data_IF_989368676584
#
_entry.id   IF_989368676584
#
_cell.length_a   1.000
_cell.length_b   1.000
_cell.length_c   1.000
_cell.angle_alpha   90.00
_cell.angle_beta   90.00
_cell.angle_gamma   90.00
#
_symmetry.space_group_name_H-M   'P 1'
#
loop_
_entity.id
_entity.type
_entity.pdbx_description
1 polymer ?
#
# COMPACT_ATOMS: atom_id res chain seq x y z
N UNK A 1 -15.73 -0.11 -8.83
CA UNK A 1 -14.43 -1.24 -9.13
C UNK A 1 -13.73 -1.04 -7.65
N UNK A 2 -13.46 -0.19 -6.96
CA UNK A 2 -12.52 -0.21 -5.37
C UNK A 2 -13.75 -0.63 -4.36
N UNK A 3 -14.64 -0.54 -4.54
CA UNK A 3 -15.72 -0.96 -3.45
C UNK A 3 -15.93 -2.88 -3.58
N UNK A 4 -16.03 -3.33 -4.52
CA UNK A 4 -16.21 -4.36 -5.23
C UNK A 4 -14.61 -5.30 -4.27
N UNK A 5 -13.74 -4.51 -5.16
CA UNK A 5 -12.49 -5.14 -4.40
C UNK A 5 -12.41 -5.13 -2.79
N UNK A 6 -12.71 -4.11 -2.25
CA UNK A 6 -12.91 -4.52 -0.87
C UNK A 6 -14.39 -5.10 -0.39
N UNK A 7 -15.18 -5.16 -0.49
CA UNK A 7 -16.02 -6.48 -0.54
C UNK A 7 -16.14 -7.76 -0.49
N UNK A 8 -15.20 -7.85 -2.25
CA UNK A 8 -14.99 -9.76 -2.31
C UNK A 8 -13.55 -9.88 -1.88
N UNK A 9 -12.71 -8.66 -2.48
CA UNK A 9 -11.76 -9.62 -2.08
C UNK A 9 -10.75 -9.27 -1.13
N UNK A 10 -10.94 -8.48 -0.16
CA UNK A 10 -10.47 -8.16 0.90
C UNK A 10 -10.39 -9.34 1.58
N UNK A 11 -9.14 -9.27 2.64
CA UNK A 11 -9.31 -10.46 3.33
C UNK A 11 -8.31 -9.99 4.82
N UNK A 12 -8.30 -10.66 5.70
CA UNK A 12 -7.57 -10.05 7.07
C UNK A 12 -6.21 -10.14 7.21
N UNK A 13 -5.41 -10.55 5.74
CA UNK A 13 -3.69 -10.65 4.93
C UNK A 13 -4.32 -10.07 4.15
N UNK A 14 -4.85 -8.99 3.55
CA UNK A 14 -4.43 -8.38 2.33
C UNK A 14 -5.70 -8.66 0.94
N UNK A 15 -5.57 -8.33 -0.25
CA UNK A 15 -6.33 -8.29 -1.27
C UNK A 15 -6.13 -9.54 -1.91
N UNK A 16 -7.12 -10.46 -1.94
CA UNK A 16 -6.43 -11.83 -2.90
C UNK A 16 -6.73 -11.65 -4.38
N UNK A 17 -6.38 -12.27 -5.17
CA UNK A 17 -6.48 -11.81 -6.84
C UNK A 17 -7.72 -12.29 -7.27
N UNK A 18 -8.57 -13.66 -6.78
CA UNK A 18 -9.91 -13.56 -7.25
C UNK A 18 -10.50 -14.20 -6.51
N UNK A 19 -12.11 -14.40 -6.30
CA UNK A 19 -12.66 -14.80 -5.52
C UNK A 19 -14.40 -15.47 -6.66
N UNK A 20 -14.62 -16.48 -6.33
CA UNK A 20 -13.97 -17.89 -5.37
C UNK A 20 -12.44 -18.69 -5.93
N UNK A 21 -11.89 -18.72 -5.68
CA UNK A 21 -10.92 -19.84 -6.25
C UNK A 21 -11.44 -21.18 -7.36
N UNK A 22 -10.94 -20.97 -8.31
CA UNK A 22 -11.03 -21.85 -9.48
C UNK A 22 -10.96 -23.42 -9.16
N UNK A 23 -11.84 -24.23 -9.22
CA UNK A 23 -11.61 -25.45 -9.31
C UNK A 23 -11.13 -26.20 -10.64
N UNK A 24 -10.53 -27.20 -10.72
CA UNK A 24 -10.46 -27.95 -11.83
C UNK A 24 -8.73 -28.52 -11.59
N UNK A 25 -8.84 -29.72 -12.98
CA UNK A 25 -7.65 -30.17 -12.55
C UNK A 25 -6.23 -29.34 -13.35
N UNK A 26 -5.10 -29.38 -13.36
CA UNK A 26 -4.19 -29.27 -14.01
C UNK A 26 -4.21 -29.07 -15.85
N UNK A 27 -4.44 -28.02 -16.38
CA UNK A 27 -4.52 -27.81 -18.09
C UNK A 27 -3.76 -26.90 -18.29
N UNK A 28 -3.55 -27.44 -19.68
CA UNK A 28 -3.00 -26.26 -20.16
C UNK A 28 -3.64 -25.46 -21.03
N UNK A 29 -5.29 -25.32 -21.27
CA UNK A 29 -6.10 -24.69 -21.65
C UNK A 29 -6.73 -23.46 -20.18
N UNK A 30 -6.62 -23.86 -18.88
CA UNK A 30 -6.13 -22.97 -18.12
C UNK A 30 -5.97 -23.34 -17.20
N UNK A 31 -4.63 -22.18 -17.39
CA UNK A 31 -3.95 -22.34 -16.10
C UNK A 31 -3.70 -21.96 -14.96
N UNK A 32 -4.74 -21.52 -14.71
CA UNK A 32 -4.82 -21.04 -12.84
C UNK A 32 -5.37 -22.21 -12.19
N UNK A 33 -5.76 -23.71 -13.08
CA UNK A 33 -6.18 -24.78 -12.61
C UNK A 33 -5.11 -25.41 -11.94
N UNK A 34 -3.77 -25.15 -12.65
CA UNK A 34 -2.36 -25.24 -12.49
C UNK A 34 -1.84 -24.80 -10.43
N UNK A 35 -2.67 -24.36 -10.30
CA UNK A 35 -2.41 -23.67 -8.83
C UNK A 35 -3.53 -24.59 -8.14
N UNK A 36 -3.33 -25.09 -6.58
CA UNK A 36 -3.97 -24.89 -6.02
C UNK A 36 -5.04 -23.73 -5.05
N UNK A 37 -6.64 -24.02 -4.62
CA UNK A 37 -6.82 -22.87 -4.17
C UNK A 37 -5.91 -22.28 -3.40
N UNK A 38 -6.29 -20.96 -3.38
CA UNK A 38 -5.93 -19.87 -2.60
C UNK A 38 -4.54 -20.04 -2.79
N UNK A 39 -3.75 -20.43 -3.49
CA UNK A 39 -2.15 -20.54 -3.91
C UNK A 39 -1.97 -19.53 -5.17
N UNK A 40 -0.75 -19.30 -5.75
CA UNK A 40 0.14 -18.29 -6.56
C UNK A 40 -1.23 -17.71 -7.10
N UNK A 41 -1.42 -17.57 -9.05
CA UNK A 41 -2.71 -17.11 -9.46
C UNK A 41 -3.85 -17.18 -9.02
N UNK A 42 -4.52 -18.66 -8.37
CA UNK A 42 -5.70 -18.94 -7.60
C UNK A 42 -5.93 -18.56 -6.90
N UNK A 43 -6.18 -17.03 -5.97
CA UNK A 43 -6.38 -16.90 -4.71
C UNK A 43 -5.56 -16.43 -3.91
N UNK A 44 -4.61 -16.75 -4.23
CA UNK A 44 -3.32 -15.90 -3.34
C UNK A 44 -3.60 -14.48 -3.21
N UNK A 45 -2.88 -14.01 -2.03
CA UNK A 45 -2.68 -12.58 -2.15
C UNK A 45 -1.37 -12.10 -2.39
N UNK A 46 -1.29 -11.56 -3.58
CA UNK A 46 -0.01 -11.21 -4.02
C UNK A 46 0.40 -9.79 -3.51
N UNK A 47 1.22 -9.63 -2.52
CA UNK A 47 1.95 -8.70 -1.98
C UNK A 47 2.02 -6.82 -2.57
N UNK A 48 2.49 -7.78 -3.94
CA UNK A 48 3.32 -6.36 -4.97
C UNK A 48 1.93 -5.65 -5.12
N UNK A 49 0.90 -6.44 -6.02
CA UNK A 49 -0.92 -6.07 -6.51
C UNK A 49 -0.78 -5.17 -5.37
N UNK A 50 -1.33 -5.66 -4.17
CA UNK A 50 -1.68 -5.50 -3.13
C UNK A 50 -1.16 -3.47 -3.04
N UNK A 51 0.19 -3.26 -2.81
CA UNK A 51 0.43 -1.82 -3.08
C UNK A 51 -0.64 -0.48 -3.94
N UNK A 52 -0.88 -1.41 -5.22
CA UNK A 52 -1.55 -0.83 -6.46
C UNK A 52 -2.81 -0.37 -6.08
N UNK A 53 -3.75 -1.55 -5.02
CA UNK A 53 -4.86 -1.33 -4.19
C UNK A 53 -4.77 0.30 -3.40
N UNK A 54 -4.03 0.01 -2.46
CA UNK A 54 -3.44 1.47 -1.74
C UNK A 54 -3.60 2.67 -2.31
N UNK A 55 -2.60 2.59 -3.67
CA UNK A 55 -3.01 3.47 -4.15
C UNK A 55 -3.40 4.34 -5.17
N UNK A 56 -4.34 3.33 -5.39
CA UNK A 56 -5.79 3.77 -5.69
C UNK A 56 -7.13 4.20 -5.02
N UNK A 57 -6.46 3.65 -3.51
CA UNK A 57 -7.61 4.16 -2.26
C UNK A 57 -7.07 5.50 -2.48
N UNK A 58 -6.01 5.66 -2.41
CA UNK A 58 -5.52 7.32 -1.90
C UNK A 58 -6.19 8.39 -2.59
N UNK A 59 -5.83 7.54 -4.41
CA UNK A 59 -6.19 8.87 -5.43
C UNK A 59 -8.13 9.08 -5.05
N UNK A 60 -8.49 8.08 -4.73
CA UNK A 60 -9.90 7.90 -4.86
C UNK A 60 -10.37 8.96 -3.49
N UNK A 61 -9.23 9.49 -2.58
CA UNK A 61 -10.00 10.36 -1.41
C UNK A 61 -10.18 9.12 -0.20
N UNK A 62 -9.83 7.83 -0.24
CA UNK A 62 -10.50 7.08 1.01
C UNK A 62 -9.42 6.90 1.75
N UNK A 63 -8.51 7.53 2.61
CA UNK A 63 -7.48 7.55 3.33
C UNK A 63 -7.28 6.37 4.39
N UNK A 64 -8.38 6.23 5.27
CA UNK A 64 -8.72 4.88 6.38
C UNK A 64 -8.72 3.42 5.55
N UNK A 65 -8.88 3.97 4.15
CA UNK A 65 -9.41 2.34 3.85
C UNK A 65 -7.70 2.23 2.80
N UNK A 66 -6.94 3.37 2.39
CA UNK A 66 -5.51 3.30 1.92
C UNK A 66 -4.79 2.50 2.75
N UNK A 67 -4.98 2.84 4.51
CA UNK A 67 -4.06 2.55 5.56
C UNK A 67 -4.26 1.34 6.10
N UNK A 68 -6.10 0.81 5.94
CA UNK A 68 -6.20 -0.06 6.29
C UNK A 68 -5.29 -1.57 5.49
N UNK A 69 -5.83 -1.15 4.20
CA UNK A 69 -5.07 -2.16 2.87
C UNK A 69 -3.29 -2.17 3.27
N UNK A 70 -2.81 -0.79 3.32
CA UNK A 70 -1.27 -1.12 3.66
C UNK A 70 -0.76 -1.81 5.33
N UNK A 71 -1.60 -1.57 6.31
CA UNK A 71 -1.05 -2.43 7.31
C UNK A 71 -1.51 -3.80 6.87
N UNK A 72 -2.26 -3.98 6.37
CA UNK A 72 -2.30 -5.65 6.27
C UNK A 72 -1.15 -6.77 5.74
N UNK A 73 -0.38 -4.87 4.24
CA UNK A 73 0.66 -5.94 3.95
C UNK A 73 1.65 -5.85 4.69
N UNK A 74 2.32 -4.97 5.85
CA UNK A 74 3.22 -5.01 6.99
C UNK A 74 3.38 -6.45 7.10
N UNK A 75 4.99 -6.93 7.33
CA UNK A 75 5.34 -8.06 7.61
C UNK A 75 4.85 -8.77 8.86
N UNK A 76 5.23 -7.60 9.79
CA UNK A 76 5.25 -7.59 11.37
C UNK A 76 4.03 -7.68 11.82
N UNK A 77 3.05 -6.67 11.05
CA UNK A 77 1.27 -6.56 11.18
C UNK A 77 0.86 -8.29 11.07
N UNK A 78 1.14 -8.16 9.92
CA UNK A 78 0.49 -10.24 9.29
C UNK A 78 1.11 -11.40 10.16
N UNK A 79 2.71 -11.22 10.43
CA UNK A 79 2.90 -12.28 11.39
C UNK A 79 2.23 -12.52 12.80
N UNK A 80 2.05 -10.87 13.49
CA UNK A 80 1.65 -11.27 14.94
C UNK A 80 -0.54 -11.36 14.57
N UNK A 81 -0.81 -11.56 13.55
CA UNK A 81 -2.19 -11.96 13.36
C UNK A 81 -2.64 -13.20 12.94
N UNK A 82 -1.39 -14.13 12.57
CA UNK A 82 -1.23 -15.63 12.26
C UNK A 82 -0.69 -16.54 13.44
N UNK A 83 0.64 -15.67 13.56
CA UNK A 83 1.57 -16.10 14.53
C UNK A 83 3.02 -16.28 13.55
N UNK A 84 4.15 -16.60 14.44
CA UNK A 84 4.99 -16.87 14.15
C UNK A 84 5.10 -18.68 12.62
N UNK A 85 4.62 -18.97 13.49
CA UNK A 85 4.48 -20.65 12.93
C UNK A 85 3.58 -20.65 11.76
N UNK A 86 2.53 -20.04 11.74
CA UNK A 86 2.05 -19.89 10.32
C UNK A 86 2.46 -18.79 9.04
N UNK A 87 3.04 -17.71 9.47
CA UNK A 87 3.21 -16.94 8.73
C UNK A 87 5.08 -17.49 7.99
N UNK A 88 5.99 -18.03 9.27
CA UNK A 88 7.01 -18.66 8.70
C UNK A 88 8.09 -17.58 7.55
N UNK A 89 7.78 -16.22 7.72
CA UNK A 89 9.14 -15.33 6.99
C UNK A 89 8.92 -14.56 8.03
N UNK A 90 10.89 -13.78 7.97
CA UNK A 90 10.92 -12.65 8.83
C UNK A 90 9.55 -11.31 9.12
N UNK A 91 9.59 -10.88 10.00
CA UNK A 91 8.94 -9.84 10.38
C UNK A 91 9.33 -8.49 9.88
N UNK A 92 10.25 -8.47 8.97
CA UNK A 92 10.63 -7.15 8.65
C UNK A 92 10.79 -7.83 7.05
N UNK A 93 10.41 -8.71 6.56
CA UNK A 93 10.77 -8.75 4.88
C UNK A 93 9.38 -9.12 4.30
N UNK A 94 9.18 -7.88 3.35
CA UNK A 94 7.72 -8.52 2.53
C UNK A 94 7.69 -9.75 1.53
N UNK A 95 7.01 -10.24 1.86
CA UNK A 95 7.06 -11.55 0.97
C UNK A 95 6.05 -11.59 -0.79
N UNK A 96 6.42 -12.29 -1.42
CA UNK A 96 6.01 -12.07 -2.62
C UNK A 96 4.44 -12.56 -2.95
N UNK A 97 3.96 -13.49 -1.97
CA UNK A 97 2.58 -13.28 -1.83
C UNK A 97 2.60 -14.28 -0.35
N UNK A 98 1.05 -14.25 0.02
CA UNK A 98 0.56 -14.56 1.29
C UNK A 98 -0.73 -15.83 0.83
N UNK A 99 -0.70 -16.82 0.99
CA UNK A 99 -2.00 -18.11 1.22
C UNK A 99 -3.02 -17.16 1.41
N UNK A 100 -3.99 -17.55 0.57
CA UNK A 100 -4.71 -16.83 0.52
C UNK A 100 -5.89 -18.04 1.70
N UNK A 101 -7.34 -17.63 1.63
CA UNK A 101 -8.29 -17.95 2.83
C UNK A 101 -8.39 -19.63 1.93
N UNK A 102 -8.81 -19.56 0.93
CA UNK A 102 -9.00 -21.17 0.33
C UNK A 102 -8.05 -22.10 0.83
N UNK A 103 -6.67 -21.14 1.10
CA UNK A 103 -5.62 -22.52 1.17
C UNK A 103 -5.85 -23.08 2.81
N UNK A 104 -5.56 -24.47 2.58
CA UNK A 104 -4.88 -24.91 4.25
C UNK A 104 -3.99 -24.50 5.07
N UNK A 105 -3.25 -23.69 4.22
CA UNK A 105 -2.34 -22.74 4.90
C UNK A 105 -2.08 -21.07 4.58
N UNK A 106 -3.56 -20.89 4.79
CA UNK A 106 -4.35 -19.39 4.98
C UNK A 106 -2.79 -18.71 6.11
N UNK A 107 -2.55 -17.56 5.17
CA UNK A 107 -1.45 -16.62 6.17
C UNK A 107 -0.04 -16.97 6.29
N UNK A 108 -0.04 -18.63 5.31
CA UNK A 108 1.77 -18.41 5.24
C UNK A 108 2.29 -17.33 4.28
N UNK A 109 3.12 -16.65 4.27
CA UNK A 109 3.83 -16.14 3.47
C UNK A 109 4.71 -17.00 2.83
N UNK A 110 5.05 -17.03 1.00
CA UNK A 110 5.77 -17.49 0.67
C UNK A 110 6.43 -16.78 -0.45
N UNK A 111 8.10 -16.96 -0.79
CA UNK A 111 8.93 -16.38 -1.49
C UNK A 111 9.01 -15.15 -0.75
N UNK A 112 10.30 -14.85 0.12
CA UNK A 112 10.58 -13.88 1.19
C UNK A 112 12.06 -13.23 -0.18
N UNK A 113 12.13 -11.77 0.64
CA UNK A 113 13.26 -11.26 -0.14
C UNK A 113 13.36 -11.78 -1.76
N UNK A 114 11.98 -11.89 -2.75
CA UNK A 114 12.42 -12.11 -3.96
C UNK A 114 10.60 -11.18 -4.45
N UNK A 115 10.83 -9.84 -4.16
CA UNK A 115 9.14 -8.95 -4.59
C UNK A 115 9.89 -7.67 -4.72
N UNK A 116 9.19 -6.69 -5.52
CA UNK A 116 8.53 -5.66 -5.41
C UNK A 116 7.99 -5.06 -4.60
N UNK A 117 7.66 -5.68 -3.43
CA UNK A 117 6.28 -4.81 -2.87
C UNK A 117 7.56 -4.24 -1.51
N UNK A 118 8.51 -4.31 -1.34
CA UNK A 118 8.95 -3.44 -0.13
C UNK A 118 9.34 -1.55 -1.01
N UNK A 119 9.71 -1.95 -2.23
CA UNK A 119 9.89 -0.29 -3.24
C UNK A 119 8.82 0.15 -3.09
N UNK A 120 7.38 -0.69 -3.76
CA UNK A 120 6.32 0.35 -3.63
C UNK A 120 5.60 0.34 -2.74
N UNK A 121 5.34 -0.67 -1.81
CA UNK A 121 5.35 0.14 0.07
C UNK A 121 6.01 1.45 0.26
N UNK A 122 6.68 1.38 0.06
CA UNK A 122 7.19 2.98 0.70
C UNK A 122 6.97 4.01 -0.71
N UNK A 123 6.63 3.97 -1.61
CA UNK A 123 6.51 4.62 -2.87
C UNK A 123 4.70 4.97 -2.50
N UNK A 124 3.97 3.53 -2.41
CA UNK A 124 2.75 3.71 -1.44
C UNK A 124 2.32 4.96 -0.15
N UNK A 125 3.56 4.96 0.70
CA UNK A 125 3.05 5.29 2.04
C UNK A 125 3.17 7.06 1.61
N UNK A 126 5.12 7.35 0.98
CA UNK A 126 5.67 8.52 0.62
C UNK A 126 4.83 9.59 0.23
N UNK A 127 4.72 8.94 -1.20
CA UNK A 127 3.69 9.58 -2.37
C UNK A 127 2.23 9.49 -2.32
N UNK A 128 1.66 8.52 -1.91
CA UNK A 128 0.18 8.91 -1.83
C UNK A 128 -0.45 8.71 -0.31
N UNK A 129 0.08 8.19 0.76
CA UNK A 129 -0.41 8.36 2.20
C UNK A 129 -0.29 9.72 2.52
N UNK A 130 1.07 9.87 2.64
CA UNK A 130 2.08 11.47 3.03
C UNK A 130 1.84 12.19 2.07
N UNK A 131 1.06 11.84 0.35
CA UNK A 131 1.14 12.43 -0.78
C UNK A 131 2.40 13.39 -1.06
N UNK A 132 3.17 13.51 -0.52
CA UNK A 132 4.91 14.22 -1.45
C UNK A 132 5.01 13.31 -2.37
N UNK A 133 5.28 13.98 -3.60
CA UNK A 133 5.43 13.39 -5.18
C UNK A 133 5.94 14.67 -5.89
N UNK A 134 6.70 14.14 -6.35
CA UNK A 134 7.52 15.39 -7.56
C UNK A 134 6.52 15.39 -8.58
N UNK A 135 6.58 16.94 -8.71
CA UNK A 135 5.90 17.15 -10.01
C UNK A 135 6.54 18.23 -11.01
N UNK A 136 6.03 18.50 -12.05
CA UNK A 136 6.97 18.76 -13.14
C UNK A 136 7.62 20.25 -12.97
N UNK A 137 6.93 21.20 -12.28
CA UNK A 137 7.32 22.31 -11.71
C UNK A 137 7.48 22.73 -10.60
N UNK A 138 8.20 21.49 -9.48
CA UNK A 138 8.15 21.23 -7.61
C UNK A 138 7.38 20.00 -7.31
N UNK A 139 7.35 19.85 -5.92
CA UNK A 139 7.30 19.06 -5.24
C UNK A 139 5.65 19.22 -4.66
N UNK A 140 4.66 18.49 -5.34
CA UNK A 140 3.43 18.20 -4.59
C UNK A 140 3.19 17.99 -3.14
N UNK A 141 1.85 18.47 -2.59
CA UNK A 141 1.94 17.78 -0.94
C UNK A 141 0.45 17.63 -1.34
N UNK A 142 -0.15 16.36 -1.36
CA UNK A 142 -1.44 16.13 -1.79
C UNK A 142 -1.41 14.58 -0.63
N UNK A 143 -1.76 14.67 0.76
CA UNK A 143 -1.88 13.99 1.69
C UNK A 143 -3.46 12.68 1.79
N UNK A 144 -3.44 11.68 1.47
CA UNK A 144 -4.53 11.17 1.66
C UNK A 144 -4.46 9.93 2.74
N UNK A 145 -4.16 10.77 4.62
CA UNK A 145 -4.09 10.47 5.56
C UNK A 145 -5.03 9.24 6.47
N UNK A 146 -5.43 8.60 7.32
CA UNK A 146 -6.36 8.08 8.14
C UNK A 146 -6.94 8.96 9.09
N UNK A 147 -7.90 9.19 9.28
CA UNK A 147 -8.59 9.76 10.27
C UNK A 147 -7.68 9.63 12.20
N UNK A 148 -7.01 8.81 12.07
CA UNK A 148 -6.26 8.29 13.26
C UNK A 148 -4.79 8.75 13.50
N UNK A 149 -4.67 9.73 12.21
CA UNK A 149 -3.49 10.17 12.11
C UNK A 149 -3.74 11.78 12.89
N UNK A 150 -3.42 12.22 13.81
CA UNK A 150 -2.93 13.59 14.33
C UNK A 150 -2.01 14.50 13.34
N UNK A 151 -0.91 13.97 13.19
CA UNK A 151 0.32 14.11 12.49
C UNK A 151 1.12 13.42 11.78
N UNK A 152 1.60 13.50 10.91
CA UNK A 152 2.57 13.30 10.53
C UNK A 152 4.14 14.01 9.57
N UNK A 153 5.41 13.80 9.63
CA UNK A 153 6.31 14.17 9.09
C UNK A 153 7.17 13.75 8.36
N UNK A 154 7.90 13.82 6.96
CA UNK A 154 8.82 13.60 6.48
C UNK A 154 10.14 14.27 6.24
N UNK A 155 11.00 14.32 5.55
CA UNK A 155 12.25 14.79 5.31
C UNK A 155 12.29 14.29 3.86
N UNK A 156 12.57 14.85 2.77
CA UNK A 156 12.28 14.96 1.09
C UNK A 156 13.88 15.69 0.98
N UNK A 157 14.46 14.91 -0.01
CA UNK A 157 15.48 15.71 -0.85
C UNK A 157 14.92 15.92 -2.05
N UNK A 158 14.85 16.85 -2.43
CA UNK A 158 14.23 17.23 -3.99
C UNK A 158 14.81 18.32 -5.12
N UNK A 159 15.71 17.62 -6.10
CA UNK A 159 16.37 18.49 -7.02
C UNK A 159 17.48 19.67 -6.44
N UNK A 160 18.20 18.54 -5.02
CA UNK A 160 19.11 19.24 -4.93
C UNK A 160 19.04 19.76 -3.02
N UNK A 161 17.68 20.51 -2.66
CA UNK A 161 16.67 21.01 -1.47
C UNK A 161 16.43 19.93 -0.85
N UNK A 162 16.55 20.38 0.32
CA UNK A 162 15.87 19.63 1.86
C UNK A 162 14.76 20.32 2.14
N UNK A 163 13.50 19.83 1.69
CA UNK A 163 12.00 19.93 1.92
C UNK A 163 12.04 18.64 3.46
N UNK A 164 11.93 19.41 4.49
CA UNK A 164 10.96 18.89 5.99
C UNK A 164 9.55 19.76 5.95
N UNK A 165 8.36 18.44 5.67
CA UNK A 165 6.91 18.95 5.31
C UNK A 165 6.62 18.13 7.08
N UNK A 166 5.66 19.20 7.75
CA UNK A 166 4.40 18.66 8.68
C UNK A 166 3.33 18.52 8.12
N UNK A 167 2.65 17.63 8.45
CA UNK A 167 1.20 17.14 7.93
C UNK A 167 0.10 17.11 9.25
N UNK A 168 -0.37 17.96 9.12
CA UNK A 168 -1.71 17.93 9.75
C UNK A 168 -3.17 18.01 9.74
N UNK A 169 -4.05 17.26 10.30
CA UNK A 169 -5.41 17.96 10.16
C UNK A 169 -6.00 18.91 9.46
N UNK A 170 -6.74 19.15 9.64
CA UNK A 170 -7.78 20.55 9.34
C UNK A 170 -9.01 20.13 9.78
N UNK A 171 -9.49 21.57 10.59
CA UNK A 171 -11.34 21.83 10.60
C UNK A 171 -11.86 22.14 9.34
N UNK A 172 -11.28 22.32 8.66
CA UNK A 172 -11.90 23.44 7.45
C UNK A 172 -11.09 22.65 5.66
N UNK A 173 -10.92 23.67 4.66
CA UNK A 173 -10.24 23.88 3.59
C UNK A 173 -9.00 23.59 3.84
N UNK A 174 -8.14 22.62 3.46
CA UNK A 174 -6.81 22.64 3.36
C UNK A 174 -6.00 23.70 3.25
N UNK A 175 -4.87 24.01 3.93
CA UNK A 175 -4.12 25.30 3.14
C UNK A 175 -2.66 24.82 3.65
N UNK A 176 -2.14 25.90 2.86
CA UNK A 176 -0.38 25.16 3.27
C UNK A 176 0.47 26.33 3.54
N UNK A 177 1.35 26.07 3.87
CA UNK A 177 2.49 27.14 4.75
C UNK A 177 3.68 26.70 4.41
N UNK A 178 4.31 27.63 3.30
CA UNK A 178 5.72 27.60 3.01
C UNK A 178 6.71 28.47 3.73
N UNK A 179 7.68 28.49 5.12
CA UNK A 179 8.66 28.94 5.63
C UNK A 179 8.08 30.40 6.47
N UNK A 180 6.92 29.47 7.14
CA UNK A 180 5.85 30.40 8.09
C UNK A 180 4.98 31.22 7.34
N UNK A 181 4.68 31.66 5.32
CA UNK A 181 3.88 31.98 5.06
C UNK A 181 2.91 31.16 4.70
N UNK A 182 1.45 31.48 4.81
CA UNK A 182 0.47 30.54 3.93
C UNK A 182 0.62 30.84 2.15
N UNK A 183 0.30 29.91 1.48
CA UNK A 183 0.62 29.75 -0.12
C UNK A 183 -0.53 29.20 -0.44
N UNK A 184 -1.28 29.35 -1.43
CA UNK A 184 -2.59 28.77 -2.43
C UNK A 184 -2.49 27.53 -2.73
N UNK A 185 -1.08 26.99 -3.00
CA UNK A 185 -0.51 25.99 -4.04
C UNK A 185 -0.34 24.71 -3.01
N UNK A 186 -0.44 23.64 -3.60
CA UNK A 186 -0.20 22.38 -3.26
C UNK A 186 0.66 21.74 -3.75
N UNK A 187 1.52 22.54 -4.73
CA UNK A 187 2.68 22.47 -5.63
C UNK A 187 3.80 23.35 -4.67
N UNK A 188 5.04 23.03 -3.89
CA UNK A 188 5.62 23.74 -3.73
C UNK A 188 6.81 24.79 -4.88
N UNK A 189 7.10 25.30 -5.41
CA UNK A 189 8.03 25.79 -6.74
C UNK A 189 8.94 25.26 -6.28
N UNK A 190 9.48 24.45 -6.95
CA UNK A 190 11.70 24.55 -7.55
C UNK A 190 12.50 25.66 -7.79
N UNK A 191 12.29 26.68 -7.15
CA UNK A 191 13.47 27.57 -7.48
C UNK A 191 14.92 27.14 -7.62
N UNK A 192 15.66 26.91 -8.93
CA UNK A 192 16.85 26.76 -8.79
C UNK A 192 17.66 28.20 -7.99
N UNK A 193 18.35 27.46 -6.95
CA UNK A 193 19.05 28.26 -6.69
C UNK A 193 18.97 28.56 -5.02
N UNK A 194 17.88 27.57 -4.26
CA UNK A 194 17.84 27.76 -2.98
C UNK A 194 18.56 26.55 -2.49
#
# INVERSE_FOLDING_TARGET
CMESVHRILNTDMGIKKIDPSIDGYPSKEDPLTNYSKGTGENGAIFCHANTWAVIAACMLGHGNRAYEYYKKMLPMEAQAKVGEWRYKAEPYVYSSNIMGPESLHFGLANVSWLSGTAAWMYIAVTQYILGVRAAWNGLLVDPCMPDEWQEASLTRVFRGTRYNIALKPSDGEAYYVEDGKRVDSSVIAHESGR
#
